data_IF_680609139241
#
_entry.id   IF_680609139241
#
_cell.length_a   1.000
_cell.length_b   1.000
_cell.length_c   1.000
_cell.angle_alpha   90.00
_cell.angle_beta   90.00
_cell.angle_gamma   90.00
#
_symmetry.space_group_name_H-M   'P 1'
#
loop_
_entity.id
_entity.type
_entity.pdbx_description
1 polymer ?
#
# COMPACT_ATOMS: atom_id res chain seq x y z
N UNK A 1 7.48 4.05 -25.26
CA UNK A 1 7.12 5.55 -24.57
C UNK A 1 7.52 5.97 -23.13
N UNK A 2 8.17 7.71 -23.61
CA UNK A 2 9.17 7.85 -22.28
C UNK A 2 8.34 9.53 -22.14
N UNK A 3 7.65 9.52 -20.65
CA UNK A 3 7.05 10.71 -20.45
C UNK A 3 8.15 11.95 -20.19
N UNK A 4 9.08 11.44 -19.46
CA UNK A 4 10.22 12.78 -19.72
C UNK A 4 11.80 11.95 -20.09
N UNK A 5 12.29 13.51 -20.75
CA UNK A 5 13.26 12.95 -21.53
C UNK A 5 14.47 13.10 -20.61
N UNK A 6 14.23 13.79 -19.56
CA UNK A 6 15.63 14.10 -18.77
C UNK A 6 15.55 12.90 -17.85
N UNK A 7 16.54 12.49 -16.99
CA UNK A 7 16.36 11.57 -15.67
C UNK A 7 15.78 12.73 -14.92
N UNK A 8 16.23 12.96 -14.09
CA UNK A 8 15.40 14.49 -12.94
C UNK A 8 14.77 15.77 -13.84
N UNK A 9 13.66 15.65 -12.89
CA UNK A 9 12.67 16.85 -13.69
C UNK A 9 12.42 17.68 -12.33
N UNK A 10 11.57 18.40 -12.49
CA UNK A 10 11.15 19.91 -11.27
C UNK A 10 9.73 20.01 -11.23
N UNK A 11 8.79 20.65 -10.30
CA UNK A 11 7.69 20.98 -10.29
C UNK A 11 7.48 21.78 -11.68
N UNK A 12 7.60 22.82 -12.43
CA UNK A 12 7.52 23.16 -13.58
C UNK A 12 7.11 22.19 -15.07
N UNK A 13 7.71 20.65 -14.31
CA UNK A 13 7.16 19.80 -15.47
C UNK A 13 6.34 19.27 -15.49
N UNK A 14 5.49 19.09 -14.19
CA UNK A 14 4.12 18.54 -13.72
C UNK A 14 3.13 18.97 -13.66
N UNK A 15 3.51 20.85 -13.40
CA UNK A 15 2.20 21.35 -12.60
C UNK A 15 1.31 21.34 -13.80
N UNK A 16 1.17 21.44 -14.79
CA UNK A 16 0.33 21.21 -15.69
C UNK A 16 -1.01 19.86 -15.59
N UNK A 17 0.08 19.10 -15.16
CA UNK A 17 -0.78 17.94 -14.94
C UNK A 17 -2.26 17.85 -13.18
N UNK A 18 -3.05 17.42 -13.50
CA UNK A 18 -4.32 17.27 -12.42
C UNK A 18 -3.25 16.60 -10.74
N UNK A 19 -3.15 17.55 -9.85
CA UNK A 19 -2.72 17.36 -8.40
C UNK A 19 -3.50 16.05 -8.38
N UNK A 20 -2.85 15.01 -7.57
CA UNK A 20 -3.98 14.07 -6.81
C UNK A 20 -3.65 13.45 -5.65
N UNK A 21 -2.55 13.61 -5.31
CA UNK A 21 -1.94 13.35 -3.75
C UNK A 21 -0.78 14.49 -3.54
N UNK A 22 -1.37 14.59 -2.24
CA UNK A 22 0.11 15.79 -1.95
C UNK A 22 0.31 15.11 -0.53
N UNK A 23 1.91 14.98 -0.19
CA UNK A 23 2.18 14.15 0.43
C UNK A 23 2.96 14.56 0.99
N UNK A 24 3.81 14.27 2.31
CA UNK A 24 5.40 14.60 2.91
C UNK A 24 6.70 14.03 2.18
N UNK A 25 6.42 13.10 1.41
CA UNK A 25 7.64 12.99 0.55
C UNK A 25 7.73 12.70 -1.26
N UNK A 26 6.63 14.06 -1.40
CA UNK A 26 6.25 14.08 -2.12
C UNK A 26 4.93 13.95 -2.99
N UNK A 27 4.37 14.71 -4.73
CA UNK A 27 3.18 15.39 -5.06
C UNK A 27 3.41 13.79 -5.91
N UNK A 28 1.67 13.67 -6.61
CA UNK A 28 1.38 12.65 -7.48
C UNK A 28 0.50 13.36 -8.19
N UNK A 29 0.81 13.21 -9.71
CA UNK A 29 -0.11 13.84 -10.22
C UNK A 29 -0.47 12.91 -11.20
N UNK A 30 -1.76 13.04 -12.19
CA UNK A 30 -2.32 12.41 -13.02
C UNK A 30 -1.99 12.68 -15.10
N UNK A 31 -0.91 11.62 -15.08
CA UNK A 31 -0.28 12.34 -16.47
C UNK A 31 -1.54 11.81 -17.61
N UNK A 32 -2.13 10.96 -17.54
CA UNK A 32 -2.86 10.20 -18.28
C UNK A 32 -4.15 9.14 -17.46
N UNK A 33 -5.30 9.05 -17.70
CA UNK A 33 -6.51 8.11 -17.20
C UNK A 33 -5.91 6.84 -16.04
N UNK A 34 -5.21 6.05 -16.80
CA UNK A 34 -4.37 4.84 -16.21
C UNK A 34 -3.02 5.23 -15.74
N UNK A 35 -2.67 6.53 -15.71
CA UNK A 35 -1.02 6.66 -15.14
C UNK A 35 -0.76 8.13 -14.85
N UNK A 36 -0.06 7.77 -13.62
CA UNK A 36 -0.03 8.94 -13.04
C UNK A 36 2.07 8.84 -12.36
N UNK A 37 2.35 9.86 -12.55
CA UNK A 37 3.66 10.07 -11.69
C UNK A 37 4.06 10.85 -10.23
N UNK A 38 4.58 10.02 -9.22
CA UNK A 38 5.01 10.92 -7.93
C UNK A 38 6.16 11.30 -8.37
N UNK A 39 6.43 12.86 -7.82
CA UNK A 39 7.16 13.61 -8.11
C UNK A 39 7.58 13.71 -6.69
N UNK A 40 8.84 13.05 -6.16
CA UNK A 40 9.74 13.30 -4.91
C UNK A 40 10.52 14.24 -4.73
N UNK A 41 10.42 14.70 -3.21
CA UNK A 41 11.33 15.50 -2.91
C UNK A 41 12.72 15.36 -2.28
N UNK A 42 12.72 14.13 -2.24
CA UNK A 42 13.85 13.78 -1.79
C UNK A 42 14.46 12.13 -2.64
N UNK A 43 15.46 12.25 -3.15
CA UNK A 43 15.95 11.02 -4.04
C UNK A 43 16.55 9.88 -3.54
N UNK A 44 16.68 9.90 -1.99
CA UNK A 44 16.54 8.56 -1.00
C UNK A 44 15.48 8.20 -1.00
N UNK A 45 14.37 8.99 -0.88
CA UNK A 45 13.01 8.27 -0.76
C UNK A 45 12.45 7.83 -1.89
N UNK A 46 13.07 8.24 -3.24
CA UNK A 46 11.96 7.67 -4.65
C UNK A 46 13.12 6.79 -4.83
N UNK A 47 14.20 6.40 -4.71
CA UNK A 47 15.05 4.77 -4.96
C UNK A 47 14.67 4.25 -3.90
N UNK A 48 14.53 4.16 -2.43
CA UNK A 48 13.68 3.09 -1.05
C UNK A 48 12.66 3.00 -1.60
N UNK A 49 11.51 3.73 -2.60
CA UNK A 49 10.04 3.24 -3.44
C UNK A 49 10.77 2.76 -4.62
N UNK A 50 10.82 2.90 -5.59
CA UNK A 50 11.65 2.27 -6.55
C UNK A 50 11.95 0.82 -6.27
N UNK A 51 13.12 0.74 -5.82
CA UNK A 51 13.63 -0.54 -5.13
C UNK A 51 12.31 -1.60 -5.04
N UNK A 52 11.15 -1.20 -4.08
CA UNK A 52 10.41 -2.10 -3.86
C UNK A 52 9.19 -2.11 -4.70
N UNK A 53 8.99 -1.32 -5.78
CA UNK A 53 8.43 -1.38 -7.08
C UNK A 53 8.52 -2.62 -7.68
N UNK A 54 9.97 -2.22 -8.01
CA UNK A 54 10.79 -3.25 -8.73
C UNK A 54 10.60 -4.55 -8.62
N UNK A 55 11.11 -4.94 -7.13
CA UNK A 55 10.54 -6.05 -6.13
C UNK A 55 9.42 -6.66 -6.76
N UNK A 56 8.96 -6.02 -6.48
CA UNK A 56 7.22 -6.32 -6.80
C UNK A 56 6.29 -6.30 -8.17
N UNK A 57 7.32 -5.92 -9.50
CA UNK A 57 6.16 -6.38 -10.47
C UNK A 57 6.37 -7.34 -10.80
N UNK A 58 6.43 -8.51 -10.50
CA UNK A 58 5.72 -10.05 -10.91
C UNK A 58 4.17 -10.04 -9.68
N UNK A 59 3.80 -8.76 -9.35
CA UNK A 59 2.44 -9.61 -8.46
C UNK A 59 1.52 -8.32 -8.40
N UNK A 60 0.54 -8.93 -9.11
CA UNK A 60 -0.47 -7.60 -9.12
C UNK A 60 -1.32 -6.81 -8.17
N UNK A 61 -0.86 -7.06 -7.09
CA UNK A 61 -0.86 -6.64 -5.68
C UNK A 61 -0.18 -5.20 -5.80
N UNK A 62 0.95 -4.61 -6.72
CA UNK A 62 1.76 -3.81 -7.44
C UNK A 62 1.93 -2.82 -7.68
N UNK A 63 1.54 -1.72 -8.67
CA UNK A 63 1.04 -0.91 -9.18
C UNK A 63 2.04 -1.15 -10.34
N UNK A 64 1.78 -1.18 -11.62
CA UNK A 64 2.79 -1.27 -12.71
C UNK A 64 3.33 -0.23 -12.85
N UNK A 65 4.71 -0.42 -13.27
CA UNK A 65 6.40 0.69 -13.33
C UNK A 65 6.18 0.48 -14.88
N UNK A 66 6.00 2.25 -14.77
CA UNK A 66 6.33 2.18 -16.47
C UNK A 66 7.61 3.08 -16.83
N UNK A 67 8.13 4.40 -15.76
CA UNK A 67 9.20 4.72 -16.18
C UNK A 67 9.75 4.92 -14.85
N UNK A 68 10.66 5.82 -14.72
CA UNK A 68 11.36 6.05 -13.36
C UNK A 68 12.46 6.94 -14.09
N UNK A 69 12.97 8.31 -12.94
CA UNK A 69 13.89 8.87 -13.12
C UNK A 69 14.95 8.84 -11.62
N UNK A 70 15.52 9.95 -11.44
CA UNK A 70 16.42 9.72 -9.97
C UNK A 70 15.84 10.55 -9.05
N UNK A 71 14.07 11.67 -9.38
CA UNK A 71 13.07 11.85 -8.37
C UNK A 71 11.73 11.62 -8.82
N UNK A 72 11.80 10.55 -9.69
CA UNK A 72 10.07 10.74 -9.90
C UNK A 72 10.36 9.32 -10.78
N UNK A 73 8.76 8.53 -10.39
CA UNK A 73 8.06 7.33 -10.56
C UNK A 73 7.41 7.09 -11.66
N UNK A 74 7.16 7.54 -12.86
CA UNK A 74 6.05 6.96 -13.28
C UNK A 74 5.03 5.67 -13.66
N UNK A 75 4.01 5.57 -13.18
CA UNK A 75 3.31 3.85 -12.42
C UNK A 75 1.45 4.30 -12.89
N UNK A 76 0.98 2.95 -12.95
CA UNK A 76 -0.66 2.89 -12.75
C UNK A 76 -0.93 3.59 -11.68
N UNK A 77 -1.81 4.51 -12.29
CA UNK A 77 -3.20 5.17 -11.48
C UNK A 77 -4.30 4.21 -11.64
N UNK A 78 -3.94 3.67 -10.12
CA UNK A 78 -5.16 3.28 -9.11
C UNK A 78 -6.34 3.62 -9.17
N UNK A 79 -7.31 3.22 -10.07
CA UNK A 79 -8.64 4.10 -10.24
C UNK A 79 -9.64 2.81 -9.09
N UNK A 80 -10.14 3.35 -8.14
CA UNK A 80 -10.61 3.21 -6.66
C UNK A 80 -10.97 3.78 -5.50
N UNK A 81 -10.92 3.17 -4.26
CA UNK A 81 -10.71 3.47 -3.13
C UNK A 81 -10.46 2.97 -2.06
N UNK A 82 -9.58 3.73 -1.15
CA UNK A 82 -8.61 3.17 -0.11
C UNK A 82 -9.44 2.63 0.77
N UNK A 83 -8.98 1.65 1.03
CA UNK A 83 -9.55 0.34 2.09
C UNK A 83 -10.18 1.36 3.34
N UNK A 84 -9.38 2.39 3.81
CA UNK A 84 -9.96 3.07 4.96
C UNK A 84 -11.19 3.59 4.41
N UNK A 85 -11.56 4.32 3.72
CA UNK A 85 -12.49 5.31 3.40
C UNK A 85 -13.99 3.91 2.73
N UNK A 86 -13.30 3.09 2.48
CA UNK A 86 -14.24 2.10 2.22
C UNK A 86 -15.03 1.23 3.44
N UNK A 87 -13.79 0.66 4.21
CA UNK A 87 -14.05 0.27 6.14
C UNK A 87 -14.75 1.19 6.10
N UNK A 88 -14.52 2.80 6.36
CA UNK A 88 -15.01 4.41 7.51
C UNK A 88 -16.64 4.35 6.70
N UNK A 89 -17.12 3.72 5.65
CA UNK A 89 -17.96 4.19 5.03
C UNK A 89 -19.34 2.86 5.05
N UNK A 90 -18.80 1.93 5.46
CA UNK A 90 -19.44 0.60 5.46
C UNK A 90 -19.64 0.02 6.98
N UNK A 91 -18.64 0.48 7.71
CA UNK A 91 -18.44 0.67 9.17
C UNK A 91 -18.05 -1.19 9.12
N UNK A 92 -18.10 -2.13 8.53
CA UNK A 92 -17.99 -3.52 8.52
C UNK A 92 -16.95 -3.94 7.01
N UNK A 93 -16.38 -5.16 7.94
CA UNK A 93 -15.56 -6.07 6.53
C UNK A 93 -16.78 -7.04 6.25
N UNK A 94 -16.24 -7.82 4.98
CA UNK A 94 -16.84 -8.88 4.72
C UNK A 94 -15.85 -10.32 4.76
N UNK A 95 -16.15 -11.40 4.94
CA UNK A 95 -15.11 -12.67 4.67
C UNK A 95 -14.42 -12.45 3.32
N UNK A 96 -14.98 -12.48 2.16
CA UNK A 96 -14.50 -12.15 0.99
C UNK A 96 -13.10 -10.84 0.80
N UNK A 97 -13.34 -9.59 1.52
CA UNK A 97 -12.28 -8.73 1.50
C UNK A 97 -11.42 -9.24 2.50
N UNK A 98 -11.87 -9.74 3.70
CA UNK A 98 -10.93 -10.41 4.75
C UNK A 98 -9.93 -11.28 3.86
N UNK A 99 -10.27 -12.49 3.04
CA UNK A 99 -9.69 -13.44 2.20
C UNK A 99 -8.81 -12.52 1.06
N UNK A 100 -8.98 -11.97 0.37
CA UNK A 100 -8.38 -10.45 -0.54
C UNK A 100 -7.11 -9.82 0.22
N UNK A 101 -7.64 -9.49 1.79
CA UNK A 101 -6.50 -8.56 2.81
C UNK A 101 -5.81 -9.70 2.72
N UNK A 102 -5.61 -10.96 3.43
CA UNK A 102 -5.09 -12.04 3.32
C UNK A 102 -3.90 -12.61 2.54
N UNK A 103 -4.58 -12.69 1.99
CA UNK A 103 -4.19 -12.97 0.06
C UNK A 103 -3.18 -12.01 -0.35
N UNK A 104 -3.37 -10.95 -0.38
CA UNK A 104 -2.77 -9.71 -0.34
C UNK A 104 -0.72 -9.69 0.19
N UNK A 105 -1.35 -9.83 1.84
CA UNK A 105 -0.56 -9.85 3.08
C UNK A 105 0.64 -11.46 2.27
N UNK A 106 0.21 -12.31 2.25
CA UNK A 106 0.96 -13.02 1.93
C UNK A 106 1.94 -13.17 0.40
N UNK A 107 1.14 -12.15 -0.41
CA UNK A 107 2.10 -11.66 -1.48
C UNK A 107 2.96 -10.90 -1.48
N UNK A 108 2.60 -10.31 -0.80
CA UNK A 108 4.14 -9.03 -0.51
C UNK A 108 4.88 -9.80 0.35
N UNK A 109 5.03 -11.10 1.12
CA UNK A 109 6.00 -12.08 1.78
C UNK A 109 6.84 -12.69 1.14
N UNK A 110 5.77 -12.82 -0.19
CA UNK A 110 6.31 -13.59 -1.49
C UNK A 110 7.31 -13.05 -2.23
N UNK A 111 7.20 -11.38 -2.30
CA UNK A 111 7.86 -10.48 -2.93
C UNK A 111 9.41 -10.28 -2.29
N UNK A 112 8.78 -10.81 -0.85
CA UNK A 112 10.60 -10.65 -0.26
C UNK A 112 10.19 -9.21 1.04
N UNK A 113 9.14 -8.85 0.95
CA UNK A 113 8.80 -7.33 1.88
C UNK A 113 8.90 -8.11 3.01
N UNK A 114 10.14 -7.71 3.80
CA UNK A 114 10.39 -7.21 5.34
C UNK A 114 9.63 -7.02 6.26
N UNK A 115 8.82 -5.80 5.71
CA UNK A 115 7.51 -4.94 6.71
C UNK A 115 6.13 -5.22 5.66
N UNK A 116 5.70 -6.18 6.34
CA UNK A 116 4.06 -6.54 6.13
C UNK A 116 2.69 -5.42 6.57
N UNK A 117 3.55 -4.50 6.83
CA UNK A 117 2.84 -3.72 8.31
C UNK A 117 2.71 -2.33 7.44
N UNK A 118 1.70 -2.16 6.28
CA UNK A 118 0.90 -1.66 5.57
C UNK A 118 -0.43 -0.65 6.09
N UNK A 119 -0.23 0.34 6.19
CA UNK A 119 -1.67 1.00 6.67
C UNK A 119 -2.57 0.98 5.57
N UNK A 120 -4.05 0.94 6.29
CA UNK A 120 -5.17 0.92 5.56
C UNK A 120 -5.38 1.71 4.53
N UNK A 121 -4.90 2.95 4.66
CA UNK A 121 -4.74 4.22 3.61
C UNK A 121 -4.26 3.95 2.68
N UNK A 122 -2.97 2.92 2.76
CA UNK A 122 -2.26 2.50 1.39
C UNK A 122 -2.52 1.36 0.80
N UNK A 123 -3.63 0.88 1.30
CA UNK A 123 -3.87 0.02 0.35
C UNK A 123 -5.54 0.40 -0.09
N UNK A 124 -5.55 -0.03 -1.54
CA UNK A 124 -6.50 0.18 -2.82
C UNK A 124 -7.39 -0.40 -3.14
N UNK A 125 -8.51 -0.51 -3.31
CA UNK A 125 -9.59 -1.60 -3.74
C UNK A 125 -9.74 -0.77 -5.22
N UNK A 126 -9.13 -1.29 -5.41
CA UNK A 126 -9.81 -1.13 -7.61
C UNK A 126 -10.83 -1.00 -8.04
N UNK A 127 -11.50 -0.70 -9.12
CA UNK A 127 -12.78 -0.78 -9.63
C UNK A 127 -13.05 -2.09 -9.83
N UNK A 128 -12.11 -2.95 -10.18
CA UNK A 128 -12.58 -4.45 -10.70
C UNK A 128 -12.34 -5.32 -9.08
N UNK A 129 -12.21 -4.78 -7.89
CA UNK A 129 -11.96 -5.41 -6.89
C UNK A 129 -11.22 -5.76 -6.64
N UNK A 130 -9.85 -5.91 -6.97
CA UNK A 130 -8.56 -6.41 -6.69
C UNK A 130 -7.72 -5.54 -5.36
N UNK A 131 -6.72 -5.70 -4.62
CA UNK A 131 -6.26 -4.55 -4.20
C UNK A 131 -4.89 -4.18 -4.46
N UNK A 132 -4.59 -3.02 -4.42
CA UNK A 132 -3.39 -2.66 -4.88
C UNK A 132 -2.39 -1.93 -3.80
N UNK A 133 -1.35 -2.21 -3.20
CA UNK A 133 -0.58 -1.47 -2.39
C UNK A 133 0.20 -0.64 -2.74
N UNK A 134 0.46 0.83 -2.10
CA UNK A 134 1.04 2.03 -2.27
C UNK A 134 2.07 2.49 -1.28
N UNK A 135 2.61 3.55 -1.68
CA UNK A 135 3.55 3.92 -0.59
C UNK A 135 4.63 2.59 -0.22
N UNK A 136 5.65 2.27 -0.92
CA UNK A 136 6.27 1.22 -0.59
C UNK A 136 7.51 2.07 0.15
N UNK A 137 8.06 3.05 0.55
CA UNK A 137 9.17 3.25 0.75
C UNK A 137 9.98 2.67 2.27
N UNK A 138 9.04 1.74 2.91
CA UNK A 138 9.58 1.08 3.87
C UNK A 138 9.38 -0.65 3.58
N UNK A 139 8.87 -0.74 2.62
CA UNK A 139 9.14 -2.53 2.33
C UNK A 139 9.65 -3.24 2.73
N UNK A 140 11.32 -2.72 2.61
CA UNK A 140 12.52 -3.40 3.15
C UNK A 140 12.72 -3.34 4.47
N UNK A 141 12.51 -2.15 5.32
CA UNK A 141 12.57 -1.57 6.39
C UNK A 141 13.05 -2.98 7.82
N UNK A 142 12.67 -2.40 8.74
CA UNK A 142 12.66 -3.42 9.58
C UNK A 142 11.64 -4.46 9.66
N UNK A 143 11.94 -5.76 9.86
CA UNK A 143 10.70 -6.88 9.77
C UNK A 143 9.66 -6.67 10.91
N UNK A 144 8.60 -7.46 10.15
CA UNK A 144 7.88 -7.48 11.16
C UNK A 144 6.39 -8.40 10.60
N UNK A 145 6.55 -9.77 11.84
CA UNK A 145 6.14 -10.92 11.15
C UNK A 145 4.60 -10.90 11.46
N UNK A 146 3.69 -9.44 11.89
CA UNK A 146 2.34 -9.18 12.14
C UNK A 146 2.10 -8.02 11.39
N UNK A 147 0.75 -7.50 10.53
CA UNK A 147 0.51 -6.13 10.00
C UNK A 147 0.11 -5.33 11.48
N UNK A 148 0.54 -5.30 11.99
CA UNK A 148 0.38 -4.44 13.34
C UNK A 148 -0.42 -2.62 12.99
N UNK A 149 -0.10 -2.60 12.01
CA UNK A 149 -0.71 -0.98 11.22
C UNK A 149 -2.22 -1.30 10.67
N UNK A 150 -1.98 -2.28 10.03
CA UNK A 150 -2.88 -2.47 9.01
C UNK A 150 -4.38 -2.63 10.21
N UNK A 151 -3.93 -3.67 11.45
CA UNK A 151 -4.57 -3.98 12.37
C UNK A 151 -4.79 -2.58 13.39
N UNK A 152 -3.59 -1.66 13.72
CA UNK A 152 -4.22 -0.73 14.01
C UNK A 152 -5.55 0.13 13.55
N UNK A 153 -5.07 0.14 12.34
CA UNK A 153 -6.30 1.04 11.32
C UNK A 153 -7.59 0.55 11.52
N UNK A 154 -7.79 -1.02 11.63
CA UNK A 154 -9.02 -1.97 11.81
C UNK A 154 -9.48 -1.61 12.94
N UNK A 155 -8.42 -1.47 13.91
CA UNK A 155 -8.97 -1.22 15.43
C UNK A 155 -9.78 0.10 15.72
N UNK A 156 -8.70 1.39 15.11
CA UNK A 156 -9.67 2.49 14.62
C UNK A 156 -11.03 2.90 14.22
N UNK A 157 -11.23 1.74 13.16
CA UNK A 157 -12.22 1.79 12.13
C UNK A 157 -13.61 0.95 12.85
N UNK A 158 -12.65 -0.04 13.97
CA UNK A 158 -14.30 -0.60 15.12
C UNK A 158 -14.77 -1.70 14.12
N UNK A 159 -13.51 -2.50 13.09
CA UNK A 159 -14.05 -3.75 12.40
C UNK A 159 -12.88 -4.80 12.94
N UNK A 160 -12.13 -4.39 13.40
CA UNK A 160 -10.60 -5.42 14.45
C UNK A 160 -11.67 -6.80 14.58
N UNK A 161 -12.73 -6.75 15.24
CA UNK A 161 -13.22 -8.12 16.07
C UNK A 161 -13.12 -9.23 14.81
N UNK A 162 -14.29 -8.71 14.26
CA UNK A 162 -14.80 -9.32 12.74
C UNK A 162 -13.80 -9.72 12.06
N UNK A 163 -12.65 -8.58 11.41
CA UNK A 163 -12.05 -8.83 10.98
C UNK A 163 -10.99 -10.12 11.36
N UNK A 164 -10.69 -10.43 12.33
CA UNK A 164 -9.69 -11.61 12.89
C UNK A 164 -10.75 -12.52 13.42
N UNK A 165 -11.98 -12.63 13.28
CA UNK A 165 -13.09 -13.84 13.52
C UNK A 165 -13.19 -14.29 12.08
N UNK A 166 -13.03 -13.78 10.92
CA UNK A 166 -13.20 -14.28 9.32
C UNK A 166 -11.12 -14.74 9.24
N UNK A 167 -10.55 -13.97 9.68
CA UNK A 167 -9.11 -14.53 9.35
C UNK A 167 -8.83 -15.60 10.36
N UNK A 168 -9.55 -16.08 11.45
CA UNK A 168 -9.43 -17.49 12.21
C UNK A 168 -10.49 -18.86 11.54
N UNK A 169 -11.25 -17.89 10.64
CA UNK A 169 -11.59 -18.91 9.34
C UNK A 169 -11.08 -19.28 8.25
N UNK A 170 -10.38 -18.55 8.05
CA UNK A 170 -9.64 -18.53 6.51
C UNK A 170 -8.14 -18.93 6.59
N UNK A 171 -7.43 -18.51 7.88
CA UNK A 171 -6.19 -19.00 8.13
C UNK A 171 -5.58 -19.28 9.50
N UNK A 172 -6.43 -20.29 10.36
CA UNK A 172 -6.07 -20.16 11.48
C UNK A 172 -4.58 -19.97 12.28
N UNK A 173 -3.40 -20.23 11.37
CA UNK A 173 -2.05 -20.41 11.25
C UNK A 173 -1.94 -18.65 11.79
N UNK A 174 -2.51 -18.08 10.52
CA UNK A 174 -1.69 -16.47 10.56
C UNK A 174 -2.40 -15.82 12.38
N UNK A 175 -4.38 -16.39 12.05
CA UNK A 175 -4.72 -15.55 13.13
C UNK A 175 -3.77 -15.94 14.85
N UNK A 176 -3.60 -17.29 14.74
CA UNK A 176 -2.64 -17.36 16.19
C UNK A 176 -1.21 -16.62 16.62
N UNK A 177 -0.91 -16.27 15.44
CA UNK A 177 0.38 -15.38 15.01
C UNK A 177 0.31 -13.93 15.33
N UNK A 178 -0.88 -13.79 15.23
CA UNK A 178 -1.58 -11.93 14.94
C UNK A 178 -2.11 -11.36 16.31
N UNK A 179 -2.91 -12.78 16.74
CA UNK A 179 -3.62 -12.71 18.48
C UNK A 179 -2.94 -12.48 19.33
N UNK A 180 -1.69 -13.48 19.53
CA UNK A 180 -0.86 -13.70 20.54
C UNK A 180 0.10 -12.22 21.17
N UNK A 181 -0.05 -11.70 19.81
CA UNK A 181 0.62 -9.68 20.18
C UNK A 181 -0.60 -9.14 20.82
N UNK A 182 -1.29 -9.14 20.28
CA UNK A 182 -2.45 -8.72 20.78
C UNK A 182 -2.49 -8.41 22.99
N UNK A 183 -2.26 -9.85 23.13
CA UNK A 183 -2.12 -9.79 24.37
C UNK A 183 -0.38 -9.04 25.42
N UNK A 184 0.29 -8.98 24.48
CA UNK A 184 1.41 -8.35 24.94
C UNK A 184 1.49 -6.46 25.23
N UNK A 185 0.40 -6.03 24.50
CA UNK A 185 0.45 -4.86 24.80
C UNK A 185 -0.47 -4.70 25.83
N UNK A 186 -1.53 -5.54 26.40
CA UNK A 186 -2.41 -5.35 27.66
C UNK A 186 -1.48 -5.46 28.78
N UNK A 187 -0.49 -6.15 29.10
CA UNK A 187 0.71 -6.10 30.15
C UNK A 187 1.96 -4.97 30.52
N UNK A 188 1.22 -3.93 29.49
CA UNK A 188 1.99 -2.90 29.79
C UNK A 188 0.96 -1.37 29.94
N UNK A 189 0.77 -1.64 31.33
CA UNK A 189 -0.08 -0.68 31.77
C UNK A 189 0.26 -0.25 33.11
#
# INVERSE_FOLDING_TARGET
MKYFETSKISRRDVKQYPLIGDGKDGEVYQLETNICVKYFFLEETQRKELEAMQAGQSSKVIPKLYEYGTNYIVMEYVHGVSLARHLKNERNISPELTAKIVTMLNELRRIGFKRLDTEVRHVLISNDGQLKVIDHKRAFSSYNEAPTKLMTGMKKLGVMDKFLDHVKSIDSSAYDSWSSRRIKRKKKK
#
